data_IF_068754135124
#
_entry.id   IF_068754135124
#
_cell.length_a   1.000
_cell.length_b   1.000
_cell.length_c   1.000
_cell.angle_alpha   90.00
_cell.angle_beta   90.00
_cell.angle_gamma   90.00
#
_symmetry.space_group_name_H-M   'P 1'
#
loop_
_entity.id
_entity.type
_entity.pdbx_description
1 polymer ?
#
# COMPACT_ATOMS: atom_id res chain seq x y z
N UNK A 1 -16.38 -4.80 -10.24
CA UNK A 1 -18.22 -5.19 -9.89
C UNK A 1 -18.44 -3.99 -9.32
N UNK A 2 -20.15 -3.94 -8.96
CA UNK A 2 -20.33 -2.96 -8.28
C UNK A 2 -20.63 -3.50 -6.44
N UNK A 3 -21.29 -2.64 -5.59
CA UNK A 3 -21.55 -3.30 -4.51
C UNK A 3 -23.13 -2.51 -4.01
N UNK A 4 -23.36 -2.72 -2.67
CA UNK A 4 -24.24 -2.11 -2.10
C UNK A 4 -24.18 -0.78 -1.91
N UNK A 5 -25.20 0.16 -1.32
CA UNK A 5 -25.31 1.19 -1.11
C UNK A 5 -24.57 1.85 0.23
N UNK A 6 -24.54 0.92 1.23
CA UNK A 6 -23.96 1.12 2.66
C UNK A 6 -24.47 2.36 3.51
N UNK A 7 -25.53 2.49 3.08
CA UNK A 7 -26.37 3.53 3.98
C UNK A 7 -26.20 4.96 3.17
N UNK A 8 -25.50 5.39 2.03
CA UNK A 8 -25.74 6.16 1.64
C UNK A 8 -26.72 6.30 0.53
N UNK A 9 -27.46 7.37 0.89
CA UNK A 9 -28.79 8.02 -0.01
C UNK A 9 -28.82 8.15 -1.46
N UNK A 10 -27.44 8.88 -1.57
CA UNK A 10 -26.99 9.16 -2.69
C UNK A 10 -27.10 7.91 -3.81
N UNK A 11 -25.97 7.01 -3.52
CA UNK A 11 -25.85 6.32 -4.13
C UNK A 11 -27.70 4.90 -4.29
N UNK A 12 -27.98 4.64 -2.71
CA UNK A 12 -29.27 4.24 -3.08
C UNK A 12 -30.22 4.59 -4.72
N UNK A 13 -30.03 6.13 -4.74
CA UNK A 13 -30.88 6.54 -5.48
C UNK A 13 -30.19 6.54 -6.70
N UNK A 14 -29.48 6.78 -7.47
CA UNK A 14 -28.22 5.98 -8.43
C UNK A 14 -28.83 4.50 -8.82
N UNK A 15 -28.64 3.69 -7.86
CA UNK A 15 -28.45 2.31 -8.38
C UNK A 15 -30.11 2.05 -8.69
N UNK A 16 -31.06 2.96 -7.76
CA UNK A 16 -31.95 2.47 -8.51
C UNK A 16 -32.96 3.08 -9.89
N UNK A 17 -32.11 3.77 -10.52
CA UNK A 17 -32.09 4.34 -12.59
C UNK A 17 -31.72 3.39 -12.41
N UNK A 18 -30.34 3.12 -12.55
CA UNK A 18 -29.27 2.85 -13.32
C UNK A 18 -28.45 1.43 -12.59
N UNK A 19 -28.96 0.54 -11.86
CA UNK A 19 -28.69 -0.69 -11.06
C UNK A 19 -27.34 -0.40 -10.58
N UNK A 20 -27.10 -1.32 -9.95
CA UNK A 20 -25.57 -1.22 -9.18
C UNK A 20 -24.30 -1.30 -9.60
N UNK A 21 -24.15 -1.67 -11.25
CA UNK A 21 -23.00 -2.00 -11.55
C UNK A 21 -22.55 -0.92 -12.60
N UNK A 22 -21.87 0.13 -11.27
CA UNK A 22 -21.14 1.11 -11.99
C UNK A 22 -19.92 1.52 -11.03
N UNK A 23 -18.42 2.18 -11.47
CA UNK A 23 -17.13 2.52 -10.75
C UNK A 23 -17.86 3.26 -9.80
N UNK A 24 -16.82 3.17 -8.60
CA UNK A 24 -17.19 3.66 -7.25
C UNK A 24 -15.86 4.24 -7.09
N UNK A 25 -15.62 5.52 -6.77
CA UNK A 25 -14.20 5.79 -5.55
C UNK A 25 -14.81 6.19 -4.92
N UNK A 26 -14.04 5.86 -3.67
CA UNK A 26 -14.64 5.97 -2.05
C UNK A 26 -13.45 6.68 -1.34
N UNK A 27 -13.97 8.07 -0.96
CA UNK A 27 -13.10 8.93 -0.07
C UNK A 27 -13.67 8.76 0.99
N UNK A 28 -13.06 8.39 1.90
CA UNK A 28 -13.49 7.97 3.30
C UNK A 28 -13.19 9.71 3.93
N UNK A 29 -14.50 10.09 4.75
CA UNK A 29 -14.21 11.21 5.91
C UNK A 29 -14.76 11.06 7.36
N UNK A 30 -14.51 9.95 7.49
CA UNK A 30 -13.97 9.62 8.67
C UNK A 30 -15.77 8.96 9.65
N UNK A 31 -15.89 8.55 11.05
CA UNK A 31 -17.21 8.63 11.09
C UNK A 31 -17.26 8.70 12.37
N UNK A 32 -18.50 9.50 12.91
CA UNK A 32 -18.90 10.26 14.68
C UNK A 32 -18.87 8.90 15.44
N UNK A 33 -18.12 7.99 15.48
CA UNK A 33 -18.73 6.76 16.46
C UNK A 33 -20.00 6.40 16.75
N UNK A 34 -20.93 7.43 16.40
CA UNK A 34 -22.56 7.12 16.98
C UNK A 34 -23.49 6.88 15.86
N UNK A 35 -24.04 6.67 15.62
CA UNK A 35 -24.91 6.03 14.27
C UNK A 35 -25.61 7.56 14.06
N UNK A 36 -26.55 7.63 15.40
CA UNK A 36 -27.38 8.59 15.36
C UNK A 36 -26.97 10.23 15.01
N UNK A 37 -25.40 10.39 14.85
CA UNK A 37 -25.24 11.51 14.77
C UNK A 37 -24.64 11.45 13.29
N UNK A 38 -24.35 10.47 12.54
CA UNK A 38 -24.13 10.16 10.83
C UNK A 38 -24.68 11.55 10.23
N UNK A 39 -25.88 11.66 10.23
CA UNK A 39 -26.78 12.59 9.32
C UNK A 39 -25.88 13.89 9.38
N UNK A 40 -26.00 14.19 10.57
CA UNK A 40 -24.49 15.37 11.36
C UNK A 40 -23.58 15.97 10.71
N UNK A 41 -22.98 14.94 10.90
CA UNK A 41 -21.27 14.32 10.64
C UNK A 41 -21.35 14.90 8.79
N UNK A 42 -22.36 14.35 8.27
CA UNK A 42 -21.65 14.16 6.36
C UNK A 42 -22.43 15.30 6.01
N UNK A 43 -23.23 16.52 7.25
CA UNK A 43 -23.89 17.77 6.28
C UNK A 43 -22.69 18.51 6.60
N UNK A 44 -21.98 18.68 7.51
CA UNK A 44 -21.02 19.58 7.99
C UNK A 44 -19.41 19.29 7.19
N UNK A 45 -19.62 20.91 7.45
CA UNK A 45 -18.05 21.52 6.46
C UNK A 45 -16.55 20.27 7.25
N UNK A 46 -15.86 20.20 6.84
CA UNK A 46 -14.56 19.56 6.85
C UNK A 46 -13.94 21.11 7.89
N UNK A 47 -13.62 19.89 9.37
CA UNK A 47 -12.59 20.88 10.17
C UNK A 47 -11.23 21.58 9.38
N UNK A 48 -10.68 22.48 9.81
CA UNK A 48 -9.56 23.25 9.74
C UNK A 48 -8.00 22.10 9.72
N UNK A 49 -8.74 21.57 10.98
CA UNK A 49 -7.25 19.89 10.71
C UNK A 49 -7.65 19.17 9.63
N UNK A 50 -8.76 19.13 9.12
CA UNK A 50 -8.42 18.41 8.28
C UNK A 50 -8.17 18.69 6.62
N UNK A 51 -8.35 19.74 6.43
CA UNK A 51 -7.33 20.79 5.18
C UNK A 51 -5.97 20.05 4.87
N UNK A 52 -4.89 19.63 5.47
CA UNK A 52 -3.99 19.32 5.16
C UNK A 52 -3.72 17.66 4.28
N UNK A 53 -4.51 16.86 5.27
CA UNK A 53 -4.87 15.47 4.33
C UNK A 53 -5.69 15.46 2.86
N UNK A 54 -7.01 16.44 3.50
CA UNK A 54 -8.26 16.39 2.54
C UNK A 54 -7.69 17.17 1.03
N UNK A 55 -6.86 18.21 0.96
CA UNK A 55 -6.12 19.05 0.17
C UNK A 55 -5.45 18.32 -1.03
N UNK A 56 -4.59 17.20 -0.36
CA UNK A 56 -3.32 16.44 -0.43
C UNK A 56 -4.24 15.31 -1.16
N UNK A 57 -5.27 15.01 -0.86
CA UNK A 57 -6.24 13.65 -1.48
C UNK A 57 -6.79 13.99 -2.77
N UNK A 58 -7.32 15.29 -2.77
CA UNK A 58 -7.89 15.78 -4.34
C UNK A 58 -7.17 16.24 -4.68
N UNK A 59 -6.04 16.75 -4.53
CA UNK A 59 -4.98 17.30 -5.69
C UNK A 59 -4.68 15.68 -6.49
N UNK A 60 -4.10 14.39 -5.45
CA UNK A 60 -3.58 12.99 -6.22
C UNK A 60 -4.59 12.51 -6.91
N UNK A 61 -6.08 12.72 -6.84
CA UNK A 61 -7.11 12.51 -7.01
C UNK A 61 -7.46 12.99 -8.52
N UNK A 62 -7.17 14.35 -8.55
CA UNK A 62 -7.29 15.62 -9.70
C UNK A 62 -5.99 15.06 -11.05
N UNK A 63 -5.11 15.14 -10.23
CA UNK A 63 -3.53 14.81 -11.08
C UNK A 63 -3.64 13.06 -11.79
N UNK A 64 -4.65 12.45 -11.35
CA UNK A 64 -4.46 11.05 -11.82
C UNK A 64 -6.15 10.50 -12.65
N UNK A 65 -6.81 11.90 -12.55
CA UNK A 65 -8.32 11.83 -13.02
C UNK A 65 -7.94 11.17 -14.30
N UNK A 66 -7.51 11.30 -15.27
CA UNK A 66 -7.11 10.81 -16.70
C UNK A 66 -7.29 9.59 -16.85
N UNK A 67 -6.53 8.54 -16.09
CA UNK A 67 -6.30 7.22 -15.48
C UNK A 67 -7.80 6.69 -15.54
N UNK A 68 -8.94 7.15 -14.76
CA UNK A 68 -9.79 6.62 -15.17
C UNK A 68 -10.90 6.84 -15.76
N UNK A 69 -10.52 7.35 -16.61
CA UNK A 69 -11.35 7.90 -18.39
C UNK A 69 -10.41 6.85 -19.27
N UNK A 70 -9.45 6.67 -19.27
CA UNK A 70 -9.11 5.27 -19.78
C UNK A 70 -8.90 4.09 -19.23
N UNK A 71 -9.88 3.70 -18.30
CA UNK A 71 -10.01 2.30 -17.63
C UNK A 71 -9.05 1.71 -16.97
N UNK A 72 -7.89 2.93 -16.48
CA UNK A 72 -6.54 2.04 -16.08
C UNK A 72 -7.08 2.46 -14.61
N UNK A 73 -7.62 1.52 -13.91
CA UNK A 73 -8.01 2.09 -12.82
C UNK A 73 -6.95 1.17 -12.09
N UNK A 74 -6.22 0.17 -12.05
CA UNK A 74 -5.43 -0.76 -10.93
C UNK A 74 -4.16 0.93 -11.26
N UNK A 75 -4.03 1.26 -12.01
CA UNK A 75 -2.94 2.26 -12.04
C UNK A 75 -2.84 3.74 -11.65
N UNK A 76 -4.32 4.22 -11.20
CA UNK A 76 -4.89 4.72 -10.74
C UNK A 76 -4.84 4.85 -9.36
N UNK A 77 -5.18 3.71 -8.82
CA UNK A 77 -5.53 3.45 -6.88
C UNK A 77 -3.90 3.46 -6.77
N UNK A 78 -2.91 2.79 -7.75
CA UNK A 78 -1.52 2.74 -6.91
C UNK A 78 -0.89 4.17 -7.40
N UNK A 79 -1.28 4.94 -8.10
CA UNK A 79 -0.56 6.73 -8.04
C UNK A 79 -1.01 7.66 -7.50
N UNK A 80 -2.68 7.29 -6.70
CA UNK A 80 -3.18 8.24 -5.52
C UNK A 80 -2.56 7.38 -4.51
N UNK A 81 -2.28 6.06 -4.17
CA UNK A 81 -1.91 5.57 -2.77
C UNK A 81 -0.23 6.40 -2.70
N UNK A 82 0.91 6.24 -3.50
CA UNK A 82 2.34 6.54 -3.37
C UNK A 82 2.07 7.93 -3.69
N UNK A 83 1.42 8.38 -4.34
CA UNK A 83 1.43 10.35 -3.69
C UNK A 83 0.61 10.36 -2.35
N UNK A 84 0.21 10.22 -1.51
CA UNK A 84 -0.55 10.02 -0.13
C UNK A 84 0.28 9.03 0.98
N UNK A 85 0.84 8.20 0.61
CA UNK A 85 2.07 7.61 1.69
C UNK A 85 3.05 8.70 2.08
N UNK A 86 2.79 8.92 3.63
CA UNK A 86 4.11 9.70 4.05
C UNK A 86 5.47 9.55 4.00
N UNK A 87 5.86 10.10 3.66
CA UNK A 87 7.76 9.85 3.06
C UNK A 87 8.70 8.93 3.99
N UNK A 88 8.50 7.94 3.66
CA UNK A 88 9.70 6.72 3.79
C UNK A 88 10.73 7.35 5.12
N UNK A 89 10.61 6.65 5.81
CA UNK A 89 11.58 7.43 6.74
C UNK A 89 13.52 6.90 6.11
N UNK A 90 14.36 7.79 5.66
CA UNK A 90 15.26 7.80 5.23
C UNK A 90 16.05 6.95 6.31
N UNK A 91 16.11 5.32 5.77
CA UNK A 91 17.30 4.83 6.74
C UNK A 91 18.56 4.97 6.55
N UNK A 92 19.53 5.87 8.14
CA UNK A 92 20.59 5.56 7.96
C UNK A 92 21.14 4.45 7.62
N UNK A 93 22.02 4.51 6.33
CA UNK A 93 22.50 3.34 6.23
C UNK A 93 24.10 2.51 7.30
N UNK A 94 24.21 2.15 8.35
CA UNK A 94 25.10 1.61 9.24
C UNK A 94 26.31 2.33 8.63
N UNK A 95 27.10 3.23 9.21
CA UNK A 95 28.24 3.72 9.65
C UNK A 95 29.27 2.49 10.20
N UNK A 96 29.92 1.88 8.61
CA UNK A 96 31.23 1.20 9.26
C UNK A 96 31.64 1.86 10.76
N UNK A 97 31.65 1.12 11.98
CA UNK A 97 32.14 1.27 13.20
C UNK A 97 33.75 0.77 12.94
N UNK A 98 34.69 1.60 13.16
CA UNK A 98 35.96 1.93 13.12
C UNK A 98 36.67 1.08 14.08
N UNK A 99 35.88 0.56 14.93
CA UNK A 99 37.04 -0.34 15.69
C UNK A 99 36.02 -2.12 16.13
N UNK A 100 36.42 -2.53 14.89
CA UNK A 100 36.59 -4.40 15.05
C UNK A 100 38.24 -4.69 14.78
N UNK A 101 39.06 -5.51 15.75
CA UNK A 101 40.11 -5.85 15.71
C UNK A 101 40.02 -6.74 14.17
N UNK A 102 41.45 -5.83 13.71
CA UNK A 102 41.31 -6.85 12.32
C UNK A 102 41.64 -8.27 12.58
N UNK A 103 40.85 -9.24 11.83
CA UNK A 103 40.67 -10.38 10.99
C UNK A 103 42.42 -10.77 10.38
N UNK A 104 42.70 -11.31 11.02
CA UNK A 104 44.40 -11.91 10.43
C UNK A 104 44.42 -12.60 8.84
N UNK A 105 44.97 -12.06 8.48
CA UNK A 105 45.09 -11.98 6.81
C UNK A 105 45.47 -13.70 5.67
N UNK A 106 44.61 -13.98 4.93
CA UNK A 106 44.77 -15.33 4.15
C UNK A 106 46.75 -15.49 3.67
N UNK A 107 46.78 -16.55 3.55
CA UNK A 107 47.86 -16.85 2.23
C UNK A 107 46.90 -17.71 1.09
N UNK A 108 47.05 -17.06 0.27
CA UNK A 108 46.97 -17.14 -1.55
C UNK A 108 46.69 -18.41 -1.64
N UNK A 109 45.93 -18.52 -2.78
CA UNK A 109 46.27 -19.44 -3.93
C UNK A 109 44.47 -19.56 -4.79
N UNK A 110 44.13 -19.32 -6.32
CA UNK A 110 43.25 -19.85 -6.82
C UNK A 110 43.31 -20.84 -7.93
N UNK A 111 42.43 -21.45 -8.76
CA UNK A 111 41.06 -21.43 -8.94
C UNK A 111 40.46 -23.09 -9.00
N UNK A 112 39.37 -23.40 -8.57
CA UNK A 112 38.53 -24.40 -8.57
C UNK A 112 37.27 -24.42 -8.66
N UNK A 113 36.47 -24.46 -9.21
CA UNK A 113 34.83 -24.35 -9.24
C UNK A 113 34.13 -25.90 -8.55
N UNK A 114 34.13 -25.09 -7.36
CA UNK A 114 32.92 -26.42 -6.92
C UNK A 114 32.04 -25.93 -5.68
N UNK A 115 30.46 -26.20 -5.67
CA UNK A 115 29.26 -25.86 -5.43
C UNK A 115 29.07 -25.24 -4.02
N UNK A 116 28.06 -24.63 -3.88
CA UNK A 116 27.55 -23.65 -2.99
C UNK A 116 27.47 -23.81 -1.79
N UNK A 117 27.80 -23.35 -0.59
CA UNK A 117 28.15 -23.91 0.84
C UNK A 117 26.95 -24.28 1.28
N UNK A 118 27.04 -25.59 1.83
CA UNK A 118 25.52 -26.16 2.27
C UNK A 118 25.25 -25.51 3.83
N UNK A 119 24.54 -24.89 3.89
CA UNK A 119 24.03 -24.13 4.83
C UNK A 119 22.90 -24.63 5.81
N UNK A 120 22.60 -24.54 6.75
CA UNK A 120 21.90 -25.60 7.71
C UNK A 120 20.00 -25.68 7.03
N UNK A 121 20.15 -24.28 6.37
CA UNK A 121 19.00 -24.41 5.85
C UNK A 121 18.78 -24.87 4.30
N UNK A 122 19.73 -25.53 3.75
CA UNK A 122 19.71 -26.37 2.40
C UNK A 122 19.51 -27.46 2.49
N UNK A 123 20.12 -27.89 3.78
CA UNK A 123 19.60 -29.42 4.56
C UNK A 123 18.22 -29.39 4.99
N UNK A 124 17.60 -28.68 5.48
CA UNK A 124 16.43 -28.38 5.71
C UNK A 124 15.19 -28.58 4.22
N UNK A 125 15.54 -27.97 3.34
CA UNK A 125 14.95 -28.10 2.27
C UNK A 125 14.96 -29.06 1.35
N UNK A 126 16.02 -29.68 1.17
CA UNK A 126 16.56 -30.87 0.77
C UNK A 126 14.98 -31.66 1.18
N UNK A 127 15.36 -32.44 3.15
CA UNK A 127 15.15 -33.09 3.36
C UNK A 127 13.10 -33.01 3.30
N UNK A 128 12.58 -31.95 3.57
CA UNK A 128 11.06 -31.36 2.90
C UNK A 128 11.05 -31.92 1.17
N UNK A 129 11.97 -31.50 0.37
CA UNK A 129 11.58 -31.46 -0.83
C UNK A 129 12.11 -33.22 -1.49
N UNK A 130 12.38 -33.80 -0.27
CA UNK A 130 12.87 -35.38 -1.18
C UNK A 130 11.90 -36.47 -0.44
N UNK A 131 11.03 -35.81 -0.43
CA UNK A 131 10.05 -36.71 0.48
C UNK A 131 8.85 -37.23 -0.53
N UNK A 132 8.73 -37.97 -1.65
CA UNK A 132 7.58 -38.04 -1.85
C UNK A 132 7.96 -39.41 -2.93
N UNK A 133 7.80 -40.45 -2.34
CA UNK A 133 7.64 -41.69 -2.68
C UNK A 133 6.90 -42.82 -1.52
#
# INVERSE_FOLDING_TARGET
AGGGSAGHNGLRSISGHLGDNYRRLRIGIGHPGIKEMVPIHVLHDFHKADRDWLVSLLDAIADNAGLLAEGKDAAFASRVHDQLAPPKPKSEKPRPDKNLPEKPESPSQPPSADKPPENALARGLRRWLGKGD
#
